data_IF_462923961264
#
_entry.id   IF_462923961264
#
_cell.length_a   1.000
_cell.length_b   1.000
_cell.length_c   1.000
_cell.angle_alpha   90.00
_cell.angle_beta   90.00
_cell.angle_gamma   90.00
#
_symmetry.space_group_name_H-M   'P 1'
#
loop_
_entity.id
_entity.type
_entity.pdbx_description
1 polymer ?
#
# COMPACT_ATOMS: atom_id res chain seq x y z
N UNK A 1 12.62 13.35 8.88
CA UNK A 1 12.44 11.74 9.36
C UNK A 1 11.08 11.51 8.20
N UNK A 2 11.37 10.64 7.04
CA UNK A 2 10.67 10.12 6.64
C UNK A 2 9.79 9.26 6.87
N UNK A 3 8.39 9.42 6.15
CA UNK A 3 6.98 8.62 6.77
C UNK A 3 7.43 7.29 6.18
N UNK A 4 6.94 6.07 6.16
CA UNK A 4 6.87 5.00 5.89
C UNK A 4 5.99 4.66 5.04
N UNK A 5 5.73 4.53 3.87
CA UNK A 5 5.05 4.01 2.51
C UNK A 5 4.52 3.10 2.27
N UNK A 6 3.59 2.29 2.77
CA UNK A 6 2.86 1.05 2.26
C UNK A 6 1.91 0.92 1.63
N UNK A 7 2.32 -0.49 0.85
CA UNK A 7 1.12 -0.40 -0.43
C UNK A 7 1.38 -1.94 -0.35
N UNK A 8 -0.72 -2.26 0.05
CA UNK A 8 -1.50 -3.35 0.02
C UNK A 8 -1.27 -4.12 -1.77
N UNK A 9 -0.72 -5.13 -1.56
CA UNK A 9 -0.85 -6.31 -3.17
C UNK A 9 -0.38 -7.78 -3.00
N UNK A 10 -1.07 -8.24 -4.19
CA UNK A 10 -0.61 -9.70 -4.13
C UNK A 10 0.74 -10.15 -4.62
N UNK A 11 1.03 -11.19 -3.78
CA UNK A 11 2.54 -12.08 -4.33
C UNK A 11 2.66 -12.26 -5.65
N UNK A 12 1.40 -12.80 -6.20
CA UNK A 12 1.71 -12.74 -7.62
C UNK A 12 2.19 -11.46 -8.69
N UNK A 13 1.42 -10.36 -8.10
CA UNK A 13 1.13 -8.82 -8.75
C UNK A 13 3.14 -8.58 -8.32
N UNK A 14 3.72 -8.78 -7.10
CA UNK A 14 5.27 -8.66 -7.15
C UNK A 14 5.85 -8.96 -7.76
N UNK A 15 5.75 -10.65 -7.77
CA UNK A 15 6.30 -11.49 -8.82
C UNK A 15 6.72 -11.08 -10.13
N UNK A 16 5.19 -10.08 -10.68
CA UNK A 16 5.47 -9.32 -12.24
C UNK A 16 6.08 -8.64 -12.25
N UNK A 17 6.02 -7.59 -11.05
CA UNK A 17 6.93 -6.48 -11.00
C UNK A 17 8.32 -7.08 -10.93
N UNK A 18 8.83 -7.85 -10.84
CA UNK A 18 10.32 -8.14 -10.65
C UNK A 18 11.04 -8.78 -11.73
N UNK A 19 9.73 -9.14 -12.70
CA UNK A 19 10.25 -9.68 -14.00
C UNK A 19 9.85 -8.18 -14.77
N UNK A 20 9.45 -7.55 -14.49
CA UNK A 20 9.23 -6.02 -15.56
C UNK A 20 10.09 -5.14 -14.85
N UNK A 21 10.84 -5.08 -13.78
CA UNK A 21 11.63 -4.02 -13.52
C UNK A 21 11.12 -3.30 -12.70
N UNK A 22 9.32 -2.84 -12.86
CA UNK A 22 9.01 -2.05 -11.80
C UNK A 22 7.50 -2.55 -11.12
N UNK A 23 6.32 -2.05 -10.29
CA UNK A 23 5.81 -2.35 -9.71
C UNK A 23 4.44 -1.26 -10.57
N UNK A 24 3.76 -1.99 -10.92
CA UNK A 24 2.53 -1.05 -11.52
C UNK A 24 1.40 -1.49 -10.68
N UNK A 25 0.26 -0.61 -10.28
CA UNK A 25 -1.01 -1.22 -9.95
C UNK A 25 -2.14 -0.99 -11.04
N UNK A 26 -3.65 -1.91 -10.92
CA UNK A 26 -4.43 -1.54 -11.74
C UNK A 26 -5.13 -0.12 -11.74
N UNK A 27 -4.85 0.52 -10.25
CA UNK A 27 -5.36 1.98 -9.77
C UNK A 27 -4.47 2.87 -11.08
N UNK A 28 -3.72 2.99 -11.17
CA UNK A 28 -2.71 3.44 -11.60
C UNK A 28 -3.61 3.79 -13.44
N UNK A 29 -4.41 2.84 -13.89
CA UNK A 29 -4.49 3.44 -15.22
C UNK A 29 -6.03 3.78 -15.21
N UNK A 30 -6.40 3.04 -14.34
CA UNK A 30 -7.78 3.32 -13.77
C UNK A 30 -8.59 5.06 -13.05
N UNK A 31 -7.44 5.16 -12.23
CA UNK A 31 -7.75 6.05 -11.16
C UNK A 31 -6.14 7.35 -11.06
N UNK A 32 -5.29 7.12 -12.03
CA UNK A 32 -4.46 7.89 -12.44
C UNK A 32 -3.44 7.98 -11.54
N UNK A 33 -3.19 6.94 -9.68
CA UNK A 33 -2.42 6.99 -9.02
C UNK A 33 -2.47 5.32 -8.33
N UNK A 34 -1.50 4.81 -7.06
CA UNK A 34 -1.52 4.02 -6.88
C UNK A 34 -1.84 4.22 -5.02
N UNK A 35 -2.54 3.46 -4.43
CA UNK A 35 -3.16 3.99 -3.09
C UNK A 35 -2.38 3.19 -2.24
N UNK A 36 -1.86 4.17 -1.23
CA UNK A 36 -0.59 3.69 -0.64
C UNK A 36 -1.49 3.76 0.95
N UNK A 37 -0.58 3.60 1.75
CA UNK A 37 -0.92 3.75 3.26
C UNK A 37 -0.20 4.11 4.47
N UNK A 38 -0.10 4.80 5.62
CA UNK A 38 0.64 4.83 6.40
C UNK A 38 0.91 3.78 7.45
N UNK A 39 1.71 3.55 7.91
CA UNK A 39 1.60 2.30 9.16
C UNK A 39 0.35 2.23 9.68
N UNK A 40 0.01 3.47 10.34
CA UNK A 40 -1.06 3.71 11.01
C UNK A 40 -2.52 3.35 10.24
N UNK A 41 -2.79 3.81 9.03
CA UNK A 41 -3.34 3.24 8.14
C UNK A 41 -3.86 2.08 7.71
N UNK A 42 -2.50 1.53 8.06
CA UNK A 42 -2.96 0.19 6.57
C UNK A 42 -3.90 -0.64 7.16
N UNK A 43 -3.62 -1.37 8.64
CA UNK A 43 -4.64 -2.35 9.22
C UNK A 43 -6.12 -1.67 8.96
N UNK A 44 -6.84 -0.57 9.43
CA UNK A 44 -8.05 -0.35 8.60
C UNK A 44 -8.34 0.01 7.31
N UNK A 45 -7.47 0.15 6.73
CA UNK A 45 -7.73 -0.36 5.05
C UNK A 45 -7.74 -1.66 4.64
N UNK A 46 -7.01 -2.73 5.22
CA UNK A 46 -6.54 -3.76 4.71
C UNK A 46 -7.95 -4.66 5.36
N UNK A 47 -8.51 -4.32 6.54
CA UNK A 47 -9.65 -4.75 7.17
C UNK A 47 -11.16 -4.48 6.41
N UNK A 48 -11.19 -3.48 6.29
CA UNK A 48 -12.24 -2.89 5.41
C UNK A 48 -12.40 -3.94 3.88
N UNK A 49 -11.10 -3.58 3.27
CA UNK A 49 -11.24 -3.36 1.72
C UNK A 49 -10.70 -5.28 1.41
N UNK A 50 -9.78 -5.97 2.09
CA UNK A 50 -9.21 -7.54 1.91
C UNK A 50 -9.54 -8.33 2.89
N UNK A 51 -10.50 -8.12 3.47
CA UNK A 51 -11.02 -8.81 4.69
C UNK A 51 -10.93 -10.51 4.50
N UNK A 52 -10.15 -11.22 5.43
CA UNK A 52 -10.35 -12.61 4.79
C UNK A 52 -9.26 -13.07 3.75
N UNK A 53 -8.73 -12.17 2.78
CA UNK A 53 -8.17 -12.50 1.74
C UNK A 53 -6.41 -13.41 2.33
N UNK A 54 -5.86 -14.00 1.53
CA UNK A 54 -4.70 -14.53 1.59
C UNK A 54 -3.86 -14.45 0.56
N UNK A 55 -2.55 -14.74 0.31
CA UNK A 55 -1.72 -14.05 -0.66
C UNK A 55 -1.14 -12.78 -0.79
N UNK A 56 -1.86 -12.16 0.45
CA UNK A 56 -1.54 -10.31 0.47
C UNK A 56 0.04 -10.21 0.77
N UNK A 57 0.71 -9.25 0.13
CA UNK A 57 1.91 -8.93 1.26
C UNK A 57 1.88 -7.47 0.89
N UNK A 58 2.87 -6.74 1.95
CA UNK A 58 2.78 -5.20 2.05
C UNK A 58 4.20 -4.62 1.58
N UNK A 59 4.20 -3.76 0.21
CA UNK A 59 5.65 -3.64 0.09
C UNK A 59 5.93 -2.33 0.70
N UNK A 60 7.00 -1.96 1.07
CA UNK A 60 7.77 -1.03 2.34
C UNK A 60 8.39 -0.02 1.46
N UNK A 61 8.17 1.13 1.24
CA UNK A 61 8.62 1.73 -0.12
C UNK A 61 9.29 3.13 1.13
N UNK A 62 10.51 3.28 0.68
CA UNK A 62 11.20 4.75 1.08
C UNK A 62 10.80 5.70 -0.19
N UNK A 63 10.14 6.69 0.50
CA UNK A 63 9.70 8.07 -0.54
C UNK A 63 10.53 8.40 -1.11
N UNK A 64 11.40 8.52 -0.34
CA UNK A 64 13.14 9.34 -0.53
C UNK A 64 13.31 8.63 -2.21
N UNK A 65 13.16 7.36 -2.63
CA UNK A 65 13.71 7.05 -3.50
C UNK A 65 13.14 6.48 -4.87
N UNK A 66 11.51 7.09 -4.57
CA UNK A 66 10.74 6.82 -5.58
C UNK A 66 10.97 7.77 -6.93
N UNK A 67 10.73 7.20 -7.83
CA UNK A 67 11.17 8.35 -9.31
C UNK A 67 9.43 9.09 -10.10
N UNK A 68 8.53 8.47 -8.95
CA UNK A 68 7.12 8.81 -9.17
C UNK A 68 6.95 9.97 -8.30
N UNK A 69 5.50 10.85 -8.47
CA UNK A 69 5.04 11.56 -7.87
C UNK A 69 4.37 11.19 -6.75
N UNK A 70 4.63 11.45 -5.51
CA UNK A 70 3.89 11.21 -4.37
C UNK A 70 3.18 12.24 -3.84
N UNK A 71 2.12 12.14 -3.51
CA UNK A 71 1.27 12.90 -3.10
C UNK A 71 0.44 12.60 -1.74
N UNK A 72 0.12 13.50 -0.57
CA UNK A 72 -0.85 12.92 0.08
C UNK A 72 -2.14 14.20 0.12
N UNK A 73 -3.28 13.37 0.04
CA UNK A 73 -4.28 13.37 -0.25
C UNK A 73 -5.15 12.85 0.29
N UNK A 74 -6.85 13.26 0.16
CA UNK A 74 -7.83 12.85 0.93
C UNK A 74 -8.29 11.52 0.30
N UNK A 75 -8.76 10.84 0.75
CA UNK A 75 -9.50 9.07 0.28
C UNK A 75 -10.38 9.54 -0.77
N UNK A 76 -10.10 8.43 -1.78
CA UNK A 76 -10.53 8.86 -3.23
C UNK A 76 -12.10 8.74 -3.27
N UNK A 77 -12.82 7.68 -2.80
CA UNK A 77 -14.11 7.80 -2.33
C UNK A 77 -14.57 8.32 -0.81
N UNK A 78 -15.24 9.51 -0.44
CA UNK A 78 -15.90 9.58 0.52
C UNK A 78 -15.28 9.63 1.75
N UNK A 79 -15.56 8.76 2.45
CA UNK A 79 -14.91 9.07 3.91
C UNK A 79 -13.99 7.79 4.21
N UNK A 80 -12.93 8.22 5.13
CA UNK A 80 -11.98 7.18 5.09
C UNK A 80 -12.39 5.92 6.10
N UNK A 81 -11.46 4.52 6.10
CA UNK A 81 -12.18 3.69 6.10
C UNK A 81 -12.27 3.64 8.02
N UNK A 82 -13.09 3.21 8.67
CA UNK A 82 -13.49 3.05 10.57
C UNK A 82 -11.76 3.00 10.74
N UNK A 83 -11.51 3.73 11.77
CA UNK A 83 -9.78 3.32 12.40
C UNK A 83 -9.15 4.43 11.84
N UNK A 84 -9.24 5.19 10.71
CA UNK A 84 -8.73 6.41 10.14
C UNK A 84 -9.41 8.08 10.48
N UNK A 85 -8.61 8.55 10.83
CA UNK A 85 -9.10 10.10 11.28
C UNK A 85 -9.57 10.73 10.18
N UNK A 86 -10.72 11.50 10.43
CA UNK A 86 -11.73 11.99 9.13
C UNK A 86 -10.96 12.80 8.21
N UNK A 87 -9.89 13.29 8.75
CA UNK A 87 -9.48 14.76 8.25
C UNK A 87 -8.02 13.99 7.71
N UNK A 88 -7.67 12.49 8.13
CA UNK A 88 -6.53 12.15 7.31
C UNK A 88 -6.36 12.39 5.39
N UNK A 89 -5.08 12.39 5.15
CA UNK A 89 -4.03 12.16 3.72
C UNK A 89 -3.62 10.60 3.66
N UNK A 90 -3.90 10.25 2.62
CA UNK A 90 -3.30 9.45 2.00
C UNK A 90 -2.37 9.25 1.06
N UNK A 91 -1.33 8.71 0.89
CA UNK A 91 -0.17 9.12 0.30
C UNK A 91 -0.83 8.26 -0.96
N UNK A 92 -0.25 9.22 -2.23
CA UNK A 92 -0.66 8.71 -3.80
C UNK A 92 0.55 8.94 -4.36
N UNK A 93 0.73 7.48 -5.19
CA UNK A 93 1.47 7.91 -6.67
C UNK A 93 1.43 7.98 -7.60
N UNK A 94 1.73 8.81 -8.12
CA UNK A 94 1.71 9.17 -9.32
C UNK A 94 2.35 8.53 -10.44
N UNK A 95 2.35 7.16 -10.73
CA UNK A 95 3.63 6.37 -11.44
C UNK A 95 3.60 5.14 -10.84
N UNK A 96 4.92 4.45 -11.74
CA UNK A 96 5.34 3.14 -11.42
C UNK A 96 6.10 3.40 -10.20
N UNK A 97 6.24 2.23 -9.31
CA UNK A 97 7.07 2.08 -8.76
C UNK A 97 8.35 1.47 -9.09
N UNK A 98 9.52 2.10 -9.19
CA UNK A 98 10.80 1.75 -8.75
C UNK A 98 11.54 1.00 -7.98
N UNK A 99 11.63 -0.33 -8.46
CA UNK A 99 11.90 -1.32 -7.42
C UNK A 99 13.23 -1.27 -6.58
N UNK A 100 13.92 -0.23 -6.63
CA UNK A 100 14.94 0.50 -5.67
C UNK A 100 14.34 1.01 -4.37
N UNK A 101 13.18 1.26 -4.61
CA UNK A 101 12.26 2.56 -3.56
C UNK A 101 11.32 1.22 -3.15
N UNK A 102 11.32 0.22 -3.56
CA UNK A 102 10.82 -0.57 -2.62
C UNK A 102 11.65 -1.59 -1.41
N UNK A 103 11.75 -1.24 -0.08
CA UNK A 103 12.69 -1.79 0.65
C UNK A 103 12.68 -2.73 1.41
N UNK A 104 11.42 -3.48 1.24
CA UNK A 104 11.18 -4.60 2.26
C UNK A 104 9.73 -4.82 1.35
N UNK A 105 9.72 -6.39 1.54
CA UNK A 105 8.07 -6.89 1.39
C UNK A 105 8.20 -7.81 2.62
N UNK A 106 6.73 -8.19 3.10
CA UNK A 106 6.73 -8.59 3.92
C UNK A 106 5.13 -9.20 3.69
N UNK A 107 4.74 -10.48 4.02
CA UNK A 107 3.32 -11.02 4.35
C UNK A 107 2.29 -10.33 5.06
N UNK A 108 1.34 -10.14 5.07
CA UNK A 108 0.46 -9.63 5.06
C UNK A 108 -0.69 -11.05 5.29
N UNK A 109 -1.09 -11.37 6.66
CA UNK A 109 -1.64 -12.67 7.27
C UNK A 109 -3.01 -12.64 7.35
N UNK A 110 -3.89 -12.79 7.00
CA UNK A 110 -5.13 -12.58 7.92
C UNK A 110 -5.10 -13.63 8.97
N UNK A 111 -5.92 -13.23 10.52
CA UNK A 111 -5.83 -14.43 11.56
C UNK A 111 -7.56 -15.35 11.24
N UNK A 112 -7.67 -15.62 11.92
CA UNK A 112 -8.55 -17.11 11.62
C UNK A 112 -9.97 -15.95 11.16
N UNK A 113 -10.14 -14.87 12.42
CA UNK A 113 -11.56 -13.72 11.88
C UNK A 113 -11.47 -13.01 11.00
N UNK A 114 -10.39 -13.34 10.10
CA UNK A 114 -10.26 -12.51 8.86
C UNK A 114 -9.57 -10.91 8.85
N UNK A 115 -9.28 -10.64 10.22
CA UNK A 115 -8.72 -9.42 10.55
C UNK A 115 -7.18 -9.82 10.14
N UNK A 116 -6.18 -8.38 9.83
CA UNK A 116 -5.01 -8.27 9.80
C UNK A 116 -4.28 -7.89 11.07
N UNK A 117 -3.27 -8.31 11.27
CA UNK A 117 -2.04 -7.90 12.42
C UNK A 117 -0.80 -7.57 11.39
N UNK A 118 -0.58 -6.10 11.95
CA UNK A 118 1.00 -5.47 11.33
C UNK A 118 2.17 -6.05 11.48
N UNK A 119 2.60 -6.52 10.58
CA UNK A 119 4.25 -7.62 10.69
C UNK A 119 5.26 -6.52 11.06
N UNK A 120 6.11 -7.13 11.75
CA UNK A 120 7.16 -6.32 11.79
C UNK A 120 7.70 -5.94 11.17
N UNK A 121 8.14 -4.41 10.86
CA UNK A 121 8.73 -3.91 9.74
C UNK A 121 9.84 -2.91 10.38
N UNK A 122 10.96 -2.91 9.28
CA UNK A 122 12.41 -2.22 9.44
C UNK A 122 12.26 -0.61 9.86
#
# INVERSE_FOLDING_TARGET
MNETVLHITSRDAWNIAQRQGQYSAPSLMSEGFIHCSTPKQVLPVADKFYRGQTGLILLVIDPTRLSSDLKWEPPFEGAPPPGVPENDTFPHIYGPINLDAIVQVVDLVPTSNGRFVLPSLI
#
